data_IF_176602322134
#
_entry.id   IF_176602322134
#
_cell.length_a   1.000
_cell.length_b   1.000
_cell.length_c   1.000
_cell.angle_alpha   90.00
_cell.angle_beta   90.00
_cell.angle_gamma   90.00
#
_symmetry.space_group_name_H-M   'P 1'
#
loop_
_entity.id
_entity.type
_entity.pdbx_description
1 polymer ?
#
# COMPACT_ATOMS: atom_id res chain seq x y z
N UNK A 1 -4.34 18.38 1.31
CA UNK A 1 -4.06 17.21 2.02
C UNK A 1 -4.79 15.63 1.10
N UNK A 2 -3.97 14.66 0.51
CA UNK A 2 -4.42 13.65 -0.59
C UNK A 2 -5.12 12.34 0.53
N UNK A 3 -4.51 12.66 1.80
CA UNK A 3 -5.28 11.43 2.94
C UNK A 3 -5.06 11.86 4.13
N UNK A 4 -6.65 11.89 4.62
CA UNK A 4 -6.99 12.18 6.09
C UNK A 4 -7.89 11.17 6.83
N UNK A 5 -6.62 11.02 7.79
CA UNK A 5 -7.04 9.71 9.11
C UNK A 5 -7.55 10.29 10.73
N UNK A 6 -8.92 10.12 11.09
CA UNK A 6 -9.33 11.21 11.80
C UNK A 6 -10.37 9.93 13.23
N UNK A 7 -9.28 10.08 14.34
CA UNK A 7 -9.58 9.33 15.42
C UNK A 7 -10.27 7.71 14.51
N UNK A 8 -9.74 7.07 13.51
CA UNK A 8 -9.99 6.09 13.19
C UNK A 8 -9.80 4.95 14.71
N UNK A 9 -11.45 3.95 14.40
CA UNK A 9 -11.46 2.86 15.44
C UNK A 9 -11.76 1.44 14.59
N UNK A 10 -11.22 0.60 15.38
CA UNK A 10 -11.79 -1.16 15.10
C UNK A 10 -11.32 -1.59 15.96
N UNK A 11 -12.39 -2.39 16.10
CA UNK A 11 -12.71 -3.63 17.23
C UNK A 11 -13.30 -4.83 16.52
N UNK A 12 -12.80 -5.78 16.66
CA UNK A 12 -13.29 -7.29 15.97
C UNK A 12 -14.23 -7.63 17.05
N UNK A 13 -15.01 -8.60 16.19
CA UNK A 13 -16.19 -9.64 17.03
C UNK A 13 -16.17 -10.19 18.27
N UNK A 14 -14.48 -10.70 18.62
CA UNK A 14 -13.74 -11.05 19.81
C UNK A 14 -13.07 -10.24 20.51
N UNK A 15 -13.74 -8.44 20.62
CA UNK A 15 -13.49 -8.02 21.62
C UNK A 15 -12.07 -7.14 21.31
N UNK A 16 -10.78 -7.82 20.19
CA UNK A 16 -9.60 -7.13 20.09
C UNK A 16 -9.89 -5.98 19.37
N UNK A 17 -9.31 -4.97 20.13
CA UNK A 17 -9.33 -3.68 19.62
C UNK A 17 -7.75 -3.33 19.04
N UNK A 18 -8.04 -3.49 17.40
CA UNK A 18 -7.15 -3.39 16.67
C UNK A 18 -6.49 -2.08 16.24
N UNK A 19 -7.57 -1.22 16.64
CA UNK A 19 -7.23 0.16 16.20
C UNK A 19 -8.15 0.87 17.33
N UNK A 20 -7.28 1.72 18.46
CA UNK A 20 -7.98 2.86 19.20
C UNK A 20 -8.13 4.12 18.84
N UNK A 21 -7.26 4.68 18.37
CA UNK A 21 -7.31 6.36 17.90
C UNK A 21 -5.82 6.15 16.78
N UNK A 22 -6.58 6.14 15.29
CA UNK A 22 -5.72 6.08 14.50
C UNK A 22 -5.50 7.75 14.03
N UNK A 23 -5.01 8.73 14.51
CA UNK A 23 -5.36 10.22 13.29
C UNK A 23 -3.86 10.44 12.53
N UNK A 24 -3.99 10.86 11.30
CA UNK A 24 -2.88 11.36 10.78
C UNK A 24 -3.59 12.00 9.38
N UNK A 25 -2.52 12.59 9.12
CA UNK A 25 -2.62 13.44 7.13
C UNK A 25 -1.57 12.95 6.48
N UNK A 26 -1.54 12.81 5.12
CA UNK A 26 -0.89 12.59 4.51
C UNK A 26 -0.84 13.45 3.20
N UNK A 27 0.33 14.21 2.54
CA UNK A 27 0.38 15.42 0.94
C UNK A 27 0.71 14.34 0.09
N UNK A 28 -0.10 15.11 -0.87
CA UNK A 28 0.30 14.88 -2.29
C UNK A 28 1.79 14.66 -2.53
N UNK A 29 2.37 13.25 -2.60
CA UNK A 29 3.74 12.95 -3.65
C UNK A 29 4.42 12.83 -2.15
N UNK A 30 4.54 12.64 -1.07
CA UNK A 30 4.50 12.43 0.02
C UNK A 30 5.17 10.63 -0.16
N UNK A 31 5.85 10.42 0.42
CA UNK A 31 6.90 9.17 0.46
C UNK A 31 6.79 8.38 2.49
N UNK A 32 5.65 8.28 2.53
CA UNK A 32 5.59 7.89 4.41
C UNK A 32 5.67 6.50 4.67
N UNK A 33 6.12 6.02 5.68
CA UNK A 33 6.21 4.88 6.52
C UNK A 33 5.29 4.98 7.95
N UNK A 34 4.67 3.77 7.94
CA UNK A 34 3.80 3.31 9.31
C UNK A 34 4.95 2.11 9.87
N UNK A 35 5.29 2.33 10.56
CA UNK A 35 6.18 1.52 11.26
C UNK A 35 5.50 1.10 12.83
N UNK A 36 5.95 0.18 13.94
CA UNK A 36 5.25 0.01 14.89
C UNK A 36 5.44 -2.19 15.27
N UNK A 37 5.17 -2.31 16.51
CA UNK A 37 5.60 -3.83 16.06
C UNK A 37 4.27 -4.49 16.05
N UNK A 38 4.52 -5.65 16.09
CA UNK A 38 3.86 -7.03 15.35
C UNK A 38 2.72 -6.53 16.44
N UNK A 39 1.51 -6.73 15.50
CA UNK A 39 0.22 -6.78 16.17
C UNK A 39 -0.44 -5.36 16.84
N UNK A 40 0.59 -4.27 16.46
CA UNK A 40 0.07 -3.05 17.11
C UNK A 40 -0.76 -2.06 15.96
N UNK A 41 -1.56 -2.80 14.89
CA UNK A 41 -2.86 -2.53 13.62
C UNK A 41 -2.37 -2.14 12.79
N UNK A 42 -1.20 -1.94 12.21
CA UNK A 42 -0.62 -1.63 11.14
C UNK A 42 -1.34 -2.23 9.67
N UNK A 43 -1.73 -3.77 9.81
CA UNK A 43 -2.30 -4.12 8.30
C UNK A 43 -3.44 -4.09 8.07
N UNK A 44 -4.14 -3.42 10.09
CA UNK A 44 -5.48 -3.73 9.84
C UNK A 44 -6.28 -2.10 9.30
N UNK A 45 -5.21 -0.73 9.47
CA UNK A 45 -5.18 0.09 9.18
C UNK A 45 -5.33 0.43 7.54
N UNK A 46 -4.55 -0.98 6.76
CA UNK A 46 -3.56 -0.88 5.42
C UNK A 46 -5.24 -1.37 4.84
N UNK A 47 -6.03 -2.28 5.62
CA UNK A 47 -6.97 -2.83 5.12
C UNK A 47 -8.57 -1.65 4.95
N UNK A 48 -8.63 -1.29 5.88
CA UNK A 48 -9.38 -0.03 6.15
C UNK A 48 -9.32 1.14 5.17
N UNK A 49 -8.02 1.40 5.07
CA UNK A 49 -7.39 2.25 3.80
C UNK A 49 -7.90 2.20 2.44
N UNK A 50 -7.35 0.59 2.26
CA UNK A 50 -7.96 0.28 0.93
C UNK A 50 -9.46 -0.34 0.69
N UNK A 51 -10.03 -0.34 1.91
CA UNK A 51 -11.66 -0.29 1.81
C UNK A 51 -11.90 -1.63 1.80
N UNK A 52 -10.75 -2.78 2.05
CA UNK A 52 -11.29 -3.92 2.03
C UNK A 52 -11.58 -4.12 3.82
N UNK A 53 -11.55 -3.21 4.25
CA UNK A 53 -12.51 -3.16 5.70
C UNK A 53 -13.05 -1.87 6.23
N UNK A 54 -14.23 -1.99 6.79
CA UNK A 54 -14.88 -0.87 7.51
C UNK A 54 -14.41 -0.73 8.80
N UNK A 55 -14.40 0.42 9.12
CA UNK A 55 -13.76 0.78 10.85
C UNK A 55 -15.12 1.13 11.53
N UNK A 56 -15.01 1.10 12.60
CA UNK A 56 -16.16 1.10 13.15
C UNK A 56 -16.43 2.75 13.77
N UNK A 57 -15.32 3.79 13.83
CA UNK A 57 -16.13 5.27 13.65
C UNK A 57 -14.35 5.73 13.26
N UNK A 58 -14.68 7.05 13.58
CA UNK A 58 -13.46 7.96 12.76
C UNK A 58 -13.92 8.38 11.35
N UNK A 59 -13.30 9.43 10.87
CA UNK A 59 -13.22 9.49 9.59
C UNK A 59 -12.20 9.30 8.85
N UNK A 60 -12.49 9.56 7.46
CA UNK A 60 -11.23 8.95 6.71
C UNK A 60 -11.50 10.02 5.48
N UNK A 61 -10.75 10.97 4.78
CA UNK A 61 -11.14 11.52 3.71
C UNK A 61 -9.85 11.34 2.78
N UNK A 62 -10.47 11.17 2.20
CA UNK A 62 -9.56 10.87 0.43
C UNK A 62 -9.69 12.49 -0.79
N UNK A 63 -8.81 12.72 -0.73
CA UNK A 63 -9.05 13.93 -1.81
C UNK A 63 -10.01 14.95 -1.13
N UNK A 64 -10.13 15.32 0.37
CA UNK A 64 -11.61 15.83 1.09
C UNK A 64 -12.75 15.47 0.60
N UNK A 65 -12.66 13.59 0.13
CA UNK A 65 -14.20 12.85 0.57
C UNK A 65 -14.26 12.24 1.78
N UNK A 66 -15.63 12.11 2.00
CA UNK A 66 -15.78 11.04 2.90
C UNK A 66 -15.59 9.76 2.44
N UNK A 67 -14.92 9.05 2.55
CA UNK A 67 -14.76 7.42 2.53
C UNK A 67 -15.86 6.47 3.05
N UNK A 68 -15.65 6.24 4.38
CA UNK A 68 -16.97 5.54 4.92
C UNK A 68 -18.21 6.18 4.74
N UNK A 69 -18.57 7.19 4.33
CA UNK A 69 -20.11 7.57 4.33
C UNK A 69 -20.13 7.76 2.60
N UNK A 70 -19.61 7.43 2.32
CA UNK A 70 -19.69 7.26 0.59
C UNK A 70 -20.50 6.34 0.34
N UNK A 71 -21.32 7.10 -0.66
CA UNK A 71 -22.20 5.95 -1.78
C UNK A 71 -21.25 4.67 -2.64
N UNK A 72 -21.89 3.96 -3.10
CA UNK A 72 -21.51 3.16 -3.73
C UNK A 72 -20.19 3.48 -4.83
N UNK A 73 -21.19 4.34 -5.57
CA UNK A 73 -20.34 4.84 -6.99
C UNK A 73 -18.67 5.49 -6.26
N UNK A 74 -18.94 6.86 -5.34
CA UNK A 74 -18.32 7.46 -5.28
C UNK A 74 -17.11 6.84 -4.18
N UNK A 75 -17.27 5.69 -3.25
CA UNK A 75 -16.43 5.03 -3.01
C UNK A 75 -15.78 3.66 -4.06
N UNK A 76 -16.13 3.26 -4.75
CA UNK A 76 -15.74 2.56 -6.23
C UNK A 76 -14.80 3.71 -6.90
N UNK A 77 -15.23 5.07 -7.07
CA UNK A 77 -14.04 5.77 -7.68
C UNK A 77 -13.10 6.46 -6.44
N UNK A 78 -13.02 6.69 -5.35
CA UNK A 78 -11.98 6.00 -5.00
C UNK A 78 -11.11 5.21 -4.73
N UNK A 79 -11.73 3.99 -4.47
CA UNK A 79 -10.81 3.05 -4.36
C UNK A 79 -9.79 3.00 -5.75
N UNK A 80 -10.98 3.57 -6.81
CA UNK A 80 -9.68 2.97 -8.28
C UNK A 80 -8.31 4.19 -8.42
N UNK A 81 -8.58 5.24 -7.06
CA UNK A 81 -7.18 6.31 -7.21
C UNK A 81 -6.55 5.35 -5.90
N UNK A 82 -6.61 4.26 -5.23
CA UNK A 82 -5.98 3.52 -4.62
C UNK A 82 -5.05 2.59 -5.17
N UNK A 83 -3.81 2.60 -5.30
CA UNK A 83 -3.43 1.01 -6.27
C UNK A 83 -2.86 0.33 -4.16
N UNK A 84 -2.46 -1.26 -4.33
CA UNK A 84 -2.20 -1.89 -2.88
C UNK A 84 -1.23 -2.79 -3.60
N UNK A 85 -0.24 -2.65 -3.02
CA UNK A 85 0.42 -3.83 -3.03
C UNK A 85 0.42 -4.77 -1.43
N UNK A 86 0.04 -5.84 -1.77
CA UNK A 86 0.37 -6.68 -0.60
C UNK A 86 1.30 -7.83 -0.38
N UNK A 87 1.68 -8.19 0.52
CA UNK A 87 3.00 -8.37 1.66
C UNK A 87 3.06 -10.34 0.84
N UNK A 88 2.13 -10.65 0.52
CA UNK A 88 1.75 -11.81 -0.32
C UNK A 88 1.54 -11.90 -1.86
N UNK A 89 2.01 -10.90 -2.31
CA UNK A 89 2.05 -10.04 -3.72
C UNK A 89 0.59 -10.27 -4.27
N UNK A 90 -0.45 -11.23 -3.96
CA UNK A 90 -1.83 -11.97 -4.35
C UNK A 90 -2.27 -11.54 -6.18
N UNK A 91 -0.96 -12.37 -6.71
CA UNK A 91 -0.83 -12.80 -7.84
C UNK A 91 -1.92 -14.16 -8.09
N UNK A 92 -2.25 -13.99 -9.62
CA UNK A 92 -2.45 -15.46 -10.31
C UNK A 92 -1.43 -15.87 -10.28
N UNK A 93 -0.80 -17.33 -10.17
CA UNK A 93 0.25 -17.75 -10.23
C UNK A 93 0.20 -18.81 -11.58
N UNK A 94 -0.76 -19.04 -12.22
CA UNK A 94 -0.69 -19.58 -13.39
C UNK A 94 -1.20 -18.84 -14.77
N UNK A 95 -1.25 -17.28 -14.36
CA UNK A 95 -1.61 -16.61 -15.31
C UNK A 95 0.09 -15.65 -15.86
N UNK A 96 0.08 -15.22 -16.99
CA UNK A 96 1.26 -14.21 -16.63
C UNK A 96 1.54 -12.94 -16.23
N UNK A 97 2.48 -12.52 -16.34
CA UNK A 97 2.58 -11.34 -15.66
C UNK A 97 1.73 -10.04 -16.56
N UNK A 98 1.93 -10.08 -17.66
CA UNK A 98 0.89 -9.30 -18.38
C UNK A 98 -0.57 -9.52 -17.88
N UNK A 99 -1.26 -10.79 -17.80
CA UNK A 99 -2.56 -10.92 -17.29
C UNK A 99 -2.90 -10.32 -15.86
N UNK A 100 -1.85 -10.15 -15.39
CA UNK A 100 -1.93 -10.50 -13.79
C UNK A 100 -1.92 -8.63 -13.74
N UNK A 101 -0.97 -7.56 -14.42
CA UNK A 101 -0.67 -6.37 -14.53
C UNK A 101 -2.36 -6.01 -15.26
N UNK A 102 -2.93 -6.42 -16.28
CA UNK A 102 -4.48 -6.24 -17.21
C UNK A 102 -5.41 -6.13 -16.01
N UNK A 103 -5.37 -7.69 -15.29
CA UNK A 103 -6.14 -7.69 -13.95
C UNK A 103 -6.97 -6.62 -13.18
N UNK A 104 -5.64 -5.78 -13.08
CA UNK A 104 -6.52 -4.76 -12.42
C UNK A 104 -7.36 -3.74 -12.62
N UNK A 105 -7.34 -3.60 -14.23
CA UNK A 105 -8.54 -3.21 -15.06
C UNK A 105 -10.03 -3.61 -14.94
N UNK A 106 -9.86 -5.14 -14.57
CA UNK A 106 -11.20 -5.50 -14.77
C UNK A 106 -12.70 -4.71 -13.99
N UNK A 107 -12.20 -4.21 -13.28
CA UNK A 107 -12.82 -3.70 -12.18
C UNK A 107 -13.88 -2.44 -12.78
N UNK A 108 -13.31 -1.76 -13.99
CA UNK A 108 -13.59 -0.99 -14.38
C UNK A 108 -13.79 -1.30 -16.46
N UNK A 109 -14.40 -3.15 -16.68
CA UNK A 109 -14.62 -3.09 -17.67
C UNK A 109 -15.90 -3.62 -17.76
N UNK A 110 -16.73 -3.35 -18.99
CA UNK A 110 -18.30 -3.88 -19.20
C UNK A 110 -17.68 -5.54 -18.85
N UNK A 111 -18.81 -6.42 -18.43
CA UNK A 111 -19.08 -7.87 -18.23
C UNK A 111 -18.59 -8.25 -19.39
N UNK A 112 -19.02 -8.42 -20.36
CA UNK A 112 -18.72 -8.92 -21.56
C UNK A 112 -17.46 -9.16 -21.63
N UNK A 113 -16.71 -8.31 -22.06
CA UNK A 113 -15.05 -7.95 -22.47
C UNK A 113 -14.19 -7.93 -21.26
N UNK A 114 -14.99 -8.36 -20.19
CA UNK A 114 -14.16 -8.86 -18.69
C UNK A 114 -13.84 -10.26 -18.92
N UNK A 115 -15.22 -10.67 -18.93
CA UNK A 115 -15.39 -12.17 -19.01
C UNK A 115 -14.43 -13.40 -20.11
N UNK A 116 -14.69 -12.45 -21.18
CA UNK A 116 -13.86 -12.84 -22.43
C UNK A 116 -12.10 -12.75 -22.51
N UNK A 117 -11.98 -11.82 -21.62
CA UNK A 117 -10.27 -11.53 -21.09
C UNK A 117 -9.88 -10.54 -22.31
N UNK A 118 -10.78 -9.37 -22.92
CA UNK A 118 -10.69 -8.50 -24.26
C UNK A 118 -10.30 -7.00 -23.57
N UNK A 119 -8.98 -7.63 -23.65
CA UNK A 119 -8.51 -6.15 -22.71
C UNK A 119 -8.50 -4.31 -23.95
N UNK A 120 -8.48 -4.73 -24.71
CA UNK A 120 -8.01 -3.81 -26.08
C UNK A 120 -6.68 -3.14 -26.27
N UNK A 121 -6.26 -3.19 -27.66
CA UNK A 121 -4.75 -2.75 -27.33
C UNK A 121 -4.01 -1.81 -27.06
N UNK A 122 -4.89 -0.74 -26.61
CA UNK A 122 -4.51 0.24 -25.65
C UNK A 122 -3.68 -0.18 -24.14
N UNK A 123 -4.62 -0.70 -23.72
CA UNK A 123 -4.30 -1.35 -22.43
C UNK A 123 -3.16 -2.72 -22.55
N UNK A 124 -3.51 -3.37 -23.46
CA UNK A 124 -2.46 -4.45 -23.68
C UNK A 124 -0.74 -3.47 -23.78
N UNK A 125 -0.90 -2.64 -24.83
CA UNK A 125 0.30 -1.69 -24.61
C UNK A 125 1.12 -1.09 -23.23
N UNK A 126 0.05 -0.68 -22.41
CA UNK A 126 0.07 0.04 -21.27
C UNK A 126 0.50 -1.30 -20.05
N UNK A 127 -0.09 -2.24 -19.86
CA UNK A 127 -0.03 -3.37 -19.30
C UNK A 127 2.22 -3.73 -19.75
N UNK A 128 2.21 -3.73 -20.95
CA UNK A 128 3.49 -4.12 -21.19
C UNK A 128 4.56 -2.56 -20.62
N UNK A 129 4.53 -1.60 -20.69
CA UNK A 129 4.82 -0.52 -20.87
C UNK A 129 5.30 -0.60 -19.29
N UNK A 130 4.08 -0.38 -18.58
CA UNK A 130 4.82 -0.87 -17.05
C UNK A 130 5.41 -2.02 -16.61
N UNK A 131 5.50 -3.27 -17.26
CA UNK A 131 6.35 -4.37 -17.01
C UNK A 131 7.49 -3.97 -17.61
N UNK A 132 7.99 -3.56 -18.57
CA UNK A 132 9.26 -3.00 -18.90
C UNK A 132 9.53 -1.79 -17.56
N UNK A 133 9.05 -0.81 -17.45
CA UNK A 133 9.13 0.12 -16.09
C UNK A 133 9.93 -0.48 -14.75
N UNK A 134 9.36 -1.69 -14.53
CA UNK A 134 9.53 -2.61 -13.47
C UNK A 134 11.00 -3.35 -13.78
N UNK A 135 11.21 -3.80 -14.74
CA UNK A 135 12.48 -4.09 -15.34
C UNK A 135 12.24 -5.70 -15.61
N UNK A 136 10.62 -6.06 -16.50
CA UNK A 136 10.15 -7.35 -16.39
C UNK A 136 9.70 -7.53 -18.39
N UNK A 137 10.24 -6.93 -18.96
CA UNK A 137 10.55 -6.70 -20.28
C UNK A 137 10.38 -7.90 -21.47
N UNK A 138 11.49 -9.01 -20.90
CA UNK A 138 11.55 -9.99 -21.38
C UNK A 138 10.64 -11.11 -20.36
N UNK A 139 9.97 -10.76 -19.77
CA UNK A 139 8.72 -11.75 -18.92
C UNK A 139 7.37 -11.76 -19.15
N UNK A 140 7.16 -10.79 -20.21
CA UNK A 140 5.84 -10.29 -20.21
C UNK A 140 4.43 -11.52 -20.40
N UNK A 141 5.51 -12.57 -21.17
CA UNK A 141 4.77 -14.11 -21.52
C UNK A 141 4.29 -14.75 -20.42
N UNK A 142 5.58 -14.98 -19.30
CA UNK A 142 6.02 -15.70 -18.74
C UNK A 142 4.63 -15.83 -17.04
N UNK A 143 4.66 -17.58 -17.12
CA UNK A 143 3.27 -17.31 -15.66
C UNK A 143 4.23 -17.23 -14.65
N UNK A 144 3.27 -16.43 -13.75
CA UNK A 144 3.95 -15.75 -12.12
C UNK A 144 4.45 -16.95 -11.38
N UNK A 145 4.37 -17.93 -11.78
CA UNK A 145 4.74 -18.78 -10.86
C UNK A 145 6.48 -19.54 -11.30
N UNK A 146 6.82 -19.26 -12.16
CA UNK A 146 7.94 -19.56 -12.58
C UNK A 146 8.71 -17.88 -12.04
N UNK A 147 8.62 -17.28 -11.38
CA UNK A 147 9.20 -16.23 -10.93
C UNK A 147 9.78 -16.08 -9.68
N UNK A 148 11.00 -15.62 -9.90
CA UNK A 148 11.42 -15.41 -7.98
C UNK A 148 10.86 -14.32 -7.51
N UNK A 149 10.42 -14.31 -6.25
CA UNK A 149 10.01 -13.26 -5.23
C UNK A 149 10.11 -12.14 -5.82
N UNK A 150 11.22 -11.28 -5.80
CA UNK A 150 11.57 -9.95 -6.64
C UNK A 150 10.88 -9.81 -7.46
N UNK A 151 10.72 -10.81 -8.52
CA UNK A 151 9.79 -10.63 -9.69
C UNK A 151 8.82 -10.64 -9.62
N UNK A 152 8.13 -11.73 -8.43
CA UNK A 152 6.61 -11.55 -8.25
C UNK A 152 6.23 -10.23 -7.96
N UNK A 153 6.94 -9.50 -7.05
CA UNK A 153 7.26 -8.18 -6.08
C UNK A 153 6.74 -7.15 -7.23
N UNK A 154 7.85 -7.08 -8.64
CA UNK A 154 8.02 -5.87 -10.11
C UNK A 154 6.17 -6.15 -10.53
N UNK A 155 5.85 -7.70 -10.72
CA UNK A 155 4.76 -7.45 -11.27
C UNK A 155 3.34 -7.05 -10.09
N UNK A 156 3.57 -7.02 -8.72
CA UNK A 156 2.20 -6.51 -8.26
C UNK A 156 2.33 -5.34 -8.07
N UNK A 157 3.70 -4.39 -8.32
CA UNK A 157 4.06 -3.23 -8.53
C UNK A 157 3.50 -2.50 -9.54
N UNK A 158 4.10 -3.17 -11.00
CA UNK A 158 2.90 -2.88 -12.03
C UNK A 158 1.43 -2.97 -12.23
N UNK A 159 1.26 -3.98 -11.58
CA UNK A 159 -0.40 -4.37 -11.35
C UNK A 159 -0.96 -3.15 -10.58
N UNK A 160 -0.70 -2.48 -9.72
CA UNK A 160 -0.90 -1.72 -8.68
C UNK A 160 -0.75 -0.44 -9.23
N UNK A 161 0.15 0.25 -10.30
CA UNK A 161 0.17 1.23 -10.56
C UNK A 161 -0.58 1.40 -12.15
N UNK A 162 -1.32 -0.26 -13.01
CA UNK A 162 -2.14 -0.29 -14.10
C UNK A 162 -3.63 0.78 -14.03
N UNK A 163 -4.00 0.97 -12.97
CA UNK A 163 -5.05 2.02 -12.54
C UNK A 163 -4.62 3.77 -12.24
N UNK A 164 -3.63 3.83 -12.61
CA UNK A 164 -3.11 5.20 -12.27
C UNK A 164 -3.21 5.56 -10.27
N UNK A 165 -2.85 5.05 -9.88
CA UNK A 165 -3.14 5.31 -8.60
C UNK A 165 -2.88 6.82 -8.26
N UNK A 166 -3.62 6.96 -7.23
CA UNK A 166 -2.87 9.01 -6.81
C UNK A 166 -2.00 8.60 -5.60
N UNK A 167 -2.51 7.46 -4.71
CA UNK A 167 -2.01 6.64 -3.65
C UNK A 167 -1.80 5.27 -3.53
N UNK A 168 -0.25 4.88 -3.28
CA UNK A 168 0.22 3.46 -3.58
C UNK A 168 0.20 3.01 -1.99
N UNK A 169 -0.90 1.63 -1.36
CA UNK A 169 -0.70 1.56 -0.39
C UNK A 169 0.24 0.48 -0.17
N UNK A 170 1.35 0.25 0.35
CA UNK A 170 2.43 -0.60 0.00
C UNK A 170 2.77 -1.59 1.96
N UNK A 171 1.92 -2.86 1.80
CA UNK A 171 1.96 -3.38 3.04
C UNK A 171 3.21 -4.32 2.94
N UNK A 172 3.98 -4.08 3.90
CA UNK A 172 5.49 -5.28 3.93
C UNK A 172 5.91 -5.39 2.85
N UNK A 173 6.51 -4.53 1.68
CA UNK A 173 6.72 -4.88 0.27
C UNK A 173 8.05 -5.72 0.01
N UNK A 174 8.76 -5.60 1.55
CA UNK A 174 9.66 -6.33 0.94
C UNK A 174 10.13 -7.21 2.30
N UNK A 175 9.21 -7.76 3.05
CA UNK A 175 9.48 -8.16 4.14
C UNK A 175 9.92 -10.05 3.50
N UNK A 176 9.44 -10.73 2.01
CA UNK A 176 9.93 -11.85 2.10
C UNK A 176 10.97 -12.55 1.25
N UNK A 177 11.57 -10.77 1.23
CA UNK A 177 12.87 -10.76 0.20
C UNK A 177 14.01 -10.81 0.61
N UNK A 178 15.38 -10.82 0.00
CA UNK A 178 16.44 -10.64 0.78
C UNK A 178 17.02 -9.26 0.44
N UNK A 179 17.69 -8.86 1.59
CA UNK A 179 18.28 -7.51 1.83
C UNK A 179 18.27 -6.86 -0.06
N UNK A 180 19.11 -7.53 -0.38
CA UNK A 180 19.65 -6.77 -1.81
C UNK A 180 18.52 -6.78 -2.76
N UNK A 181 17.62 -7.51 -2.70
CA UNK A 181 16.82 -7.65 -3.55
C UNK A 181 15.72 -5.98 -2.73
N UNK A 182 15.34 -6.71 -1.53
CA UNK A 182 14.34 -5.61 -0.72
C UNK A 182 15.04 -3.99 -1.41
N UNK A 183 15.68 -3.94 -1.41
CA UNK A 183 16.35 -2.43 -1.30
C UNK A 183 16.14 -1.84 -2.64
N UNK A 184 16.54 -3.00 -3.70
CA UNK A 184 16.21 -2.52 -5.52
C UNK A 184 14.38 -2.36 -5.68
N UNK A 185 14.17 -2.81 -4.80
CA UNK A 185 12.19 -3.10 -4.87
C UNK A 185 11.79 -1.56 -4.30
N UNK A 186 12.58 -0.96 -3.25
CA UNK A 186 12.59 0.02 -2.97
C UNK A 186 12.87 1.41 -3.61
N UNK A 187 14.10 1.33 -3.88
CA UNK A 187 14.37 2.35 -4.86
C UNK A 187 13.66 2.56 -6.05
N UNK A 188 13.36 1.34 -6.63
CA UNK A 188 12.56 1.69 -7.98
C UNK A 188 10.72 2.08 -7.06
N UNK A 189 10.22 1.64 -6.19
CA UNK A 189 9.31 2.13 -5.55
C UNK A 189 9.15 4.20 -5.44
N UNK A 190 10.61 4.24 -4.89
CA UNK A 190 11.46 5.56 -4.97
C UNK A 190 11.17 6.25 -6.28
N UNK A 191 11.72 6.02 -6.94
CA UNK A 191 11.99 6.47 -8.50
C UNK A 191 10.89 6.58 -9.14
N UNK A 192 9.96 5.59 -9.02
CA UNK A 192 8.29 5.64 -9.55
C UNK A 192 7.70 7.23 -9.08
N UNK A 193 7.72 6.98 -7.06
CA UNK A 193 7.32 8.03 -6.81
C UNK A 193 7.64 9.14 -7.31
N UNK A 194 9.04 9.72 -7.53
CA UNK A 194 9.30 11.09 -7.66
C UNK A 194 8.91 11.21 -9.05
N UNK A 195 9.09 10.86 -10.39
CA UNK A 195 8.40 10.44 -11.56
C UNK A 195 6.97 11.28 -11.92
N UNK A 196 6.84 10.05 -11.37
CA UNK A 196 5.02 11.07 -11.15
C UNK A 196 4.08 11.29 -10.33
N UNK A 197 4.93 11.73 -9.22
CA UNK A 197 4.38 12.53 -8.12
C UNK A 197 3.48 11.50 -6.91
N UNK A 198 3.49 10.58 -7.71
CA UNK A 198 2.52 9.28 -6.74
C UNK A 198 2.93 9.31 -5.28
N UNK A 199 2.01 9.51 -4.24
CA UNK A 199 1.74 9.55 -2.64
C UNK A 199 2.34 8.12 -2.10
N UNK A 200 3.12 7.55 -1.64
CA UNK A 200 3.04 6.12 -0.89
C UNK A 200 3.18 6.03 0.05
N UNK A 201 2.10 5.18 0.90
CA UNK A 201 2.42 5.03 2.19
C UNK A 201 2.47 3.65 2.77
N UNK A 202 3.92 3.18 3.04
CA UNK A 202 4.03 2.41 3.65
C UNK A 202 4.08 1.65 4.73
N UNK A 203 3.79 0.53 4.90
CA UNK A 203 4.16 -0.51 6.14
C UNK A 203 4.88 -1.16 6.56
N UNK A 204 6.05 -0.98 7.16
CA UNK A 204 6.82 -1.35 7.19
C UNK A 204 7.65 -1.63 8.56
N UNK A 205 8.21 -3.00 8.92
CA UNK A 205 9.00 -3.12 10.29
C UNK A 205 10.09 -3.11 10.52
N UNK A 206 11.18 -2.57 9.01
CA UNK A 206 12.48 -2.52 9.01
C UNK A 206 12.61 -1.14 9.25
N UNK A 207 13.11 -0.50 10.25
CA UNK A 207 13.50 0.89 10.72
C UNK A 207 14.06 1.58 10.03
N UNK A 208 15.21 1.20 9.67
CA UNK A 208 16.15 1.02 9.16
C UNK A 208 15.98 1.79 7.31
N UNK A 209 15.00 0.70 6.53
CA UNK A 209 14.85 1.32 5.79
C UNK A 209 13.59 2.26 5.66
N UNK A 210 13.04 1.99 6.49
CA UNK A 210 12.08 3.08 6.29
C UNK A 210 12.51 5.04 6.92
N UNK A 211 13.09 4.91 7.58
CA UNK A 211 14.26 6.28 7.45
C UNK A 211 15.42 6.66 5.89
N UNK A 212 15.44 5.49 5.38
CA UNK A 212 16.08 5.66 4.08
C UNK A 212 15.28 6.22 2.99
N UNK A 213 14.01 5.32 3.07
CA UNK A 213 13.12 5.84 1.80
C UNK A 213 12.38 6.54 1.96
N UNK A 214 11.88 6.68 3.28
CA UNK A 214 10.35 7.87 3.64
C UNK A 214 11.12 9.15 4.02
N UNK A 215 10.02 10.56 3.57
CA UNK A 215 10.83 11.46 4.39
C UNK A 215 9.96 11.80 6.06
N UNK A 216 8.67 10.78 6.21
CA UNK A 216 8.20 10.83 7.63
C UNK A 216 7.46 9.35 7.91
N UNK A 217 7.94 9.40 9.31
CA UNK A 217 7.80 7.79 10.15
C UNK A 217 6.43 8.50 10.84
N UNK A 218 5.10 7.63 10.37
CA UNK A 218 3.97 6.95 11.63
C UNK A 218 4.08 6.23 12.56
N UNK A 219 3.98 6.31 13.69
CA UNK A 219 4.62 5.26 14.85
C UNK A 219 2.92 4.77 15.53
N UNK A 220 3.21 3.50 15.05
CA UNK A 220 1.62 2.82 15.84
C UNK A 220 2.17 1.98 16.89
N UNK A 221 1.33 2.42 17.78
CA UNK A 221 1.63 1.34 18.56
C UNK A 221 0.05 0.35 19.46
N UNK A 222 0.08 -0.35 19.67
CA UNK A 222 -1.45 -0.62 20.52
C UNK A 222 -2.77 -0.07 19.57
N UNK A 223 -2.86 -0.41 18.35
CA UNK A 223 -3.87 0.72 17.46
C UNK A 223 -4.04 2.36 17.77
N UNK A 224 -2.82 2.88 18.27
CA UNK A 224 -2.86 4.21 18.32
C UNK A 224 -1.77 4.82 17.97
N UNK A 225 -1.71 6.07 17.31
CA UNK A 225 -0.38 6.59 16.35
C UNK A 225 0.31 7.39 17.62
N UNK A 226 1.44 7.11 17.88
CA UNK A 226 2.11 7.62 19.22
C UNK A 226 3.39 8.33 18.54
N UNK A 227 3.57 8.30 17.30
CA UNK A 227 4.34 9.38 16.62
C UNK A 227 4.26 9.83 15.43
N UNK A 228 4.86 10.59 15.27
CA UNK A 228 4.92 11.64 13.80
C UNK A 228 5.87 12.13 13.51
N UNK A 229 6.48 11.75 12.80
CA UNK A 229 8.29 12.05 13.14
C UNK A 229 8.81 12.75 11.78
N UNK A 230 9.53 13.57 11.05
CA UNK A 230 10.79 13.35 10.07
C UNK A 230 11.42 12.01 10.09
N UNK A 231 11.35 11.48 8.91
CA UNK A 231 12.69 10.54 8.83
C UNK A 231 13.94 10.11 9.46
N UNK A 232 13.96 11.21 9.32
CA UNK A 232 15.46 11.73 10.16
C UNK A 232 15.80 11.92 11.45
N UNK A 233 14.45 11.84 12.11
CA UNK A 233 13.93 11.85 13.55
C UNK A 233 15.83 10.48 14.18
N UNK A 234 16.34 10.73 14.99
CA UNK A 234 17.16 9.94 15.72
C UNK A 234 16.51 8.46 16.28
N UNK A 235 17.37 7.22 15.49
CA UNK A 235 16.51 6.13 15.67
C UNK A 235 16.30 5.93 17.36
N UNK A 236 16.66 6.10 18.18
CA UNK A 236 16.81 6.17 19.67
C UNK A 236 15.58 6.64 20.10
N UNK A 237 15.30 7.85 19.40
CA UNK A 237 13.67 8.52 19.92
C UNK A 237 12.52 7.88 19.36
N UNK A 238 12.96 6.99 18.32
CA UNK A 238 11.34 7.01 17.50
C UNK A 238 11.54 5.37 18.32
N UNK A 239 12.71 4.42 18.69
CA UNK A 239 12.03 3.54 19.41
C UNK A 239 11.84 3.70 20.53
N UNK A 240 12.25 4.84 21.28
CA UNK A 240 11.57 4.88 22.56
C UNK A 240 9.83 4.91 22.35
N UNK A 241 10.04 5.80 21.76
CA UNK A 241 8.21 6.26 21.30
C UNK A 241 7.08 5.32 20.77
N UNK A 242 7.64 4.57 20.46
CA UNK A 242 7.08 3.60 19.07
C UNK A 242 7.13 2.32 19.73
N UNK A 243 8.13 1.28 20.43
CA UNK A 243 8.40 0.25 21.17
C UNK A 243 8.37 0.42 22.29
N UNK A 244 9.40 1.14 23.12
CA UNK A 244 8.96 1.03 24.25
C UNK A 244 7.29 1.00 24.98
N UNK A 245 7.41 -0.15 25.71
CA UNK A 245 6.00 0.38 26.69
C UNK A 245 5.85 1.05 27.58
N UNK A 246 4.92 2.06 27.40
CA UNK A 246 5.18 2.83 28.94
C UNK A 246 4.41 1.85 29.94
N UNK A 247 5.25 1.84 30.90
CA UNK A 247 4.99 0.92 31.61
C UNK A 247 3.82 2.37 32.42
N UNK A 248 2.53 2.10 32.54
CA UNK A 248 1.71 3.05 33.41
C UNK A 248 0.95 4.34 32.91
N UNK A 249 0.18 3.49 32.46
CA UNK A 249 -1.76 3.85 32.49
C UNK A 249 -2.00 3.12 33.01
N UNK A 250 -2.58 3.27 34.01
CA UNK A 250 -3.94 2.15 34.38
C UNK A 250 -4.90 2.41 33.87
#
# INVERSE_FOLDING_TARGET
MLLEVQHVRKEFQNRTLALTDASFSVSQGDFVSVIGPSGAGKTTLFRILNGSLRCDGGVILVNGVHFESADRRTRRAIQTTIGTIYQDFALVENATCRQNVLNASLPDMAFLPAVCGFFGKARVAEADALLDRVGLADKVHEPVKNLSGGQKQRVAIARALMRHPALLLADEPVASLDPVTGRQILELLRDIQQDQKLTVLMNSHNLELSQEFSSRLIGLNQGAVVLDAPADTPAEDILAAVYHRQEGRP
#
